data_IF_054484183428
#
_entry.id   IF_054484183428
#
_cell.length_a   1.000
_cell.length_b   1.000
_cell.length_c   1.000
_cell.angle_alpha   90.00
_cell.angle_beta   90.00
_cell.angle_gamma   90.00
#
_symmetry.space_group_name_H-M   'P 1'
#
loop_
_entity.id
_entity.type
_entity.pdbx_description
1 polymer ?
#
# COMPACT_ATOMS: atom_id res chain seq x y z
N UNK A 1 10.54 1.41 9.67
CA UNK A 1 10.05 1.50 8.27
C UNK A 1 8.50 2.49 8.21
N UNK A 2 8.66 3.09 7.57
CA UNK A 2 7.88 4.91 8.08
C UNK A 2 6.66 4.34 7.09
N UNK A 3 5.20 4.92 7.50
CA UNK A 3 4.38 4.84 6.82
C UNK A 3 4.24 5.78 5.25
N UNK A 4 3.74 5.46 4.32
CA UNK A 4 3.77 6.53 3.00
C UNK A 4 2.04 7.27 3.00
N UNK A 5 2.17 8.40 1.95
CA UNK A 5 1.23 8.96 1.39
C UNK A 5 0.56 7.93 0.22
N UNK A 6 -0.06 7.26 0.29
CA UNK A 6 -0.71 6.78 -0.68
C UNK A 6 -1.87 7.63 -1.73
N UNK A 7 -1.78 7.83 -2.76
CA UNK A 7 -3.31 8.76 -3.56
C UNK A 7 -3.46 7.30 -4.36
N UNK A 8 -4.80 7.40 -4.34
CA UNK A 8 -5.56 6.81 -5.42
C UNK A 8 -6.65 7.90 -6.08
N UNK A 9 -6.28 7.41 -7.55
CA UNK A 9 -6.77 8.55 -8.74
C UNK A 9 -7.51 7.70 -9.57
N UNK A 10 -9.15 7.89 -10.16
CA UNK A 10 -9.54 7.44 -11.65
C UNK A 10 -9.87 8.25 -12.51
N UNK A 11 -9.94 8.71 -13.47
CA UNK A 11 -10.55 9.83 -13.93
C UNK A 11 -11.00 9.31 -15.48
N UNK A 12 -12.39 10.17 -16.14
CA UNK A 12 -12.40 9.67 -17.23
C UNK A 12 -11.18 10.45 -18.08
N UNK A 13 -11.39 9.91 -19.50
CA UNK A 13 -10.31 10.37 -20.82
C UNK A 13 -11.11 10.76 -21.65
N UNK A 14 -11.20 11.95 -21.88
CA UNK A 14 -12.11 12.23 -23.23
C UNK A 14 -11.28 12.03 -24.76
N UNK A 15 -9.65 11.67 -25.20
CA UNK A 15 -9.71 11.18 -26.22
C UNK A 15 -8.83 10.04 -26.24
N UNK A 16 -9.18 9.25 -27.50
CA UNK A 16 -7.86 7.52 -27.50
C UNK A 16 -7.01 7.73 -28.37
N UNK A 17 -6.87 8.40 -29.43
CA UNK A 17 -5.82 8.33 -30.19
C UNK A 17 -4.22 8.86 -30.21
N UNK A 18 -4.50 9.81 -29.15
CA UNK A 18 -3.15 10.58 -28.91
C UNK A 18 -2.53 10.46 -27.12
N UNK A 19 -1.79 9.08 -26.95
CA UNK A 19 -1.49 9.17 -25.37
C UNK A 19 -0.61 10.60 -24.64
N UNK A 20 0.15 11.10 -25.95
CA UNK A 20 1.02 12.12 -25.88
C UNK A 20 0.28 13.55 -25.27
N UNK A 21 -0.36 13.91 -26.53
CA UNK A 21 -1.89 14.97 -26.02
C UNK A 21 -2.73 14.50 -24.73
N UNK A 22 -2.91 13.58 -24.85
CA UNK A 22 -4.12 13.32 -23.23
C UNK A 22 -3.18 13.23 -21.95
N UNK A 23 -1.70 12.81 -21.76
CA UNK A 23 -1.03 12.58 -20.78
C UNK A 23 -0.50 13.86 -20.69
N UNK A 24 -0.30 14.84 -21.54
CA UNK A 24 0.53 16.03 -21.31
C UNK A 24 0.15 16.92 -19.99
N UNK A 25 -0.36 17.29 -19.86
CA UNK A 25 -1.38 17.88 -18.94
C UNK A 25 -1.12 17.21 -17.03
N UNK A 26 -1.17 16.22 -17.34
CA UNK A 26 -1.25 14.99 -16.24
C UNK A 26 0.75 15.18 -15.76
N UNK A 27 1.61 14.83 -16.80
CA UNK A 27 2.87 15.04 -16.64
C UNK A 27 3.50 16.19 -16.51
N UNK A 28 3.10 17.02 -17.01
CA UNK A 28 3.10 18.63 -16.19
C UNK A 28 2.49 18.98 -14.96
N UNK A 29 1.45 18.65 -14.42
CA UNK A 29 1.41 18.88 -12.95
C UNK A 29 2.37 17.45 -12.25
N UNK A 30 2.31 16.44 -12.58
CA UNK A 30 3.45 15.65 -11.92
C UNK A 30 5.06 16.48 -11.55
N UNK A 31 5.28 16.77 -12.86
CA UNK A 31 6.81 17.55 -12.88
C UNK A 31 6.91 18.88 -11.53
N UNK A 32 5.49 19.60 -11.51
CA UNK A 32 5.41 20.61 -10.86
C UNK A 32 5.60 20.34 -9.58
N UNK A 33 4.47 19.23 -9.31
CA UNK A 33 3.97 19.04 -8.19
C UNK A 33 4.80 17.69 -6.65
N UNK A 34 5.86 16.89 -7.75
CA UNK A 34 6.47 15.85 -7.06
C UNK A 34 8.14 16.50 -6.40
N UNK A 35 8.63 17.66 -6.93
CA UNK A 35 9.61 18.43 -6.30
C UNK A 35 11.01 16.82 -5.85
N UNK A 36 10.87 16.85 -4.24
CA UNK A 36 11.69 16.41 -3.58
C UNK A 36 11.45 14.28 -4.03
N UNK A 37 9.98 14.01 -4.68
CA UNK A 37 10.40 12.63 -4.55
C UNK A 37 10.06 12.24 -6.44
N UNK A 38 10.02 13.17 -7.20
CA UNK A 38 10.17 13.22 -8.73
C UNK A 38 11.05 12.10 -8.93
N UNK A 39 10.16 11.25 -9.95
CA UNK A 39 10.63 9.75 -10.40
C UNK A 39 11.69 9.89 -11.26
N UNK A 40 12.58 8.91 -11.51
CA UNK A 40 13.86 8.64 -12.12
C UNK A 40 13.95 7.45 -12.93
N UNK A 41 12.63 6.56 -12.42
CA UNK A 41 13.17 5.41 -13.61
C UNK A 41 11.57 5.70 -14.39
N UNK A 42 11.37 5.03 -15.66
CA UNK A 42 10.53 4.45 -15.91
C UNK A 42 10.80 2.94 -16.56
N UNK A 43 9.58 2.08 -16.26
CA UNK A 43 8.94 0.92 -16.08
C UNK A 43 8.19 -0.16 -17.09
N UNK A 44 8.39 -0.14 -18.11
CA UNK A 44 7.57 -1.09 -18.93
C UNK A 44 7.79 -2.48 -18.82
N UNK A 45 8.55 -3.24 -19.94
CA UNK A 45 9.09 -4.20 -20.06
C UNK A 45 10.87 -4.28 -19.87
N UNK A 46 11.11 -2.87 -19.96
CA UNK A 46 12.68 -2.40 -19.38
C UNK A 46 12.69 -1.37 -18.53
N UNK A 47 13.45 -1.07 -17.66
CA UNK A 47 13.67 0.06 -16.83
C UNK A 47 14.10 1.04 -17.60
N UNK A 48 13.79 2.23 -18.05
CA UNK A 48 14.92 3.51 -18.72
C UNK A 48 14.86 4.57 -18.18
N UNK A 49 15.49 5.38 -17.69
CA UNK A 49 15.64 6.75 -17.07
C UNK A 49 14.42 7.51 -16.76
N UNK A 50 13.81 8.41 -16.19
CA UNK A 50 12.38 9.51 -16.79
C UNK A 50 12.95 10.05 -18.14
N UNK A 51 12.36 10.49 -18.35
CA UNK A 51 12.12 11.00 -19.73
C UNK A 51 10.22 10.89 -20.29
N UNK A 52 9.90 12.19 -20.57
CA UNK A 52 8.34 12.14 -21.34
C UNK A 52 8.43 10.95 -22.28
N UNK A 53 9.23 11.19 -22.94
CA UNK A 53 9.90 10.38 -24.20
C UNK A 53 9.67 8.48 -24.20
N UNK A 54 10.40 8.65 -23.18
CA UNK A 54 10.74 6.98 -22.32
C UNK A 54 9.19 6.44 -21.87
N UNK A 55 8.35 7.63 -21.17
CA UNK A 55 6.77 7.45 -20.69
C UNK A 55 6.35 6.72 -22.37
N UNK A 56 5.71 7.54 -23.41
CA UNK A 56 5.26 7.55 -24.39
C UNK A 56 5.75 6.11 -25.10
N UNK A 57 7.16 6.24 -25.14
CA UNK A 57 7.56 5.03 -25.97
C UNK A 57 7.10 3.47 -24.91
N UNK A 58 6.86 3.50 -23.79
CA UNK A 58 6.86 2.51 -22.66
C UNK A 58 5.31 2.27 -23.07
N UNK A 59 4.28 3.26 -23.22
CA UNK A 59 2.97 3.10 -23.36
C UNK A 59 2.27 3.08 -24.90
N UNK A 60 3.57 3.10 -25.94
CA UNK A 60 3.53 2.09 -27.57
C UNK A 60 3.55 0.77 -27.23
N UNK A 61 4.60 0.30 -26.32
CA UNK A 61 5.36 -0.96 -26.42
C UNK A 61 4.69 -1.81 -25.73
N UNK A 62 3.71 -1.41 -24.75
CA UNK A 62 2.75 -1.88 -23.77
C UNK A 62 1.62 -1.70 -24.22
N UNK A 63 1.44 -1.47 -25.29
CA UNK A 63 -0.15 -1.45 -25.36
C UNK A 63 -0.62 -2.63 -25.89
N UNK A 64 -2.02 -3.14 -25.09
CA UNK A 64 -2.84 -3.79 -24.59
C UNK A 64 -3.85 -3.60 -26.01
N UNK A 65 -4.88 -4.37 -26.24
CA UNK A 65 -6.30 -4.46 -26.82
C UNK A 65 -7.25 -2.94 -25.96
N UNK A 66 -7.41 -3.35 -24.92
CA UNK A 66 -8.09 -3.05 -23.95
C UNK A 66 -7.57 -1.87 -22.62
N UNK A 67 -6.48 -1.89 -22.61
CA UNK A 67 -5.14 -1.28 -21.85
C UNK A 67 -3.82 -1.04 -22.31
N UNK A 68 -3.49 -0.22 -21.52
CA UNK A 68 -1.84 -0.10 -21.16
C UNK A 68 -1.61 0.55 -20.20
N UNK A 69 -0.21 -0.32 -19.65
CA UNK A 69 0.11 0.73 -18.45
C UNK A 69 1.55 1.21 -18.51
N UNK A 70 2.04 1.78 -17.85
CA UNK A 70 4.02 2.50 -17.10
C UNK A 70 3.96 2.50 -16.36
N UNK A 71 5.26 2.33 -15.35
CA UNK A 71 4.95 2.39 -14.24
C UNK A 71 6.41 3.34 -13.67
N UNK A 72 6.31 4.29 -12.84
CA UNK A 72 7.13 5.40 -12.77
C UNK A 72 7.46 5.27 -11.30
N UNK A 73 8.70 4.89 -11.23
CA UNK A 73 9.45 4.81 -9.71
C UNK A 73 10.87 5.93 -9.65
N UNK A 74 11.23 5.93 -8.20
CA UNK A 74 12.70 6.52 -7.28
C UNK A 74 12.80 5.41 -6.54
N UNK A 75 14.17 4.92 -6.92
CA UNK A 75 14.56 4.39 -5.64
C UNK A 75 15.29 4.80 -4.59
N UNK A 76 15.45 5.81 -4.93
CA UNK A 76 16.67 6.78 -3.93
C UNK A 76 15.60 7.41 -2.45
N UNK A 77 16.10 7.16 -1.71
CA UNK A 77 15.00 7.82 -0.60
C UNK A 77 14.90 9.96 -1.15
N UNK A 78 13.75 10.24 -1.01
CA UNK A 78 12.70 9.59 -0.55
C UNK A 78 11.47 8.73 -2.08
N UNK A 79 11.19 7.40 -1.80
CA UNK A 79 10.53 6.10 -2.41
C UNK A 79 9.32 7.09 -2.89
N UNK A 80 9.77 6.58 -4.28
CA UNK A 80 8.15 6.50 -5.16
C UNK A 80 7.88 5.61 -5.91
N UNK A 81 6.53 4.96 -5.72
CA UNK A 81 5.73 3.78 -6.77
C UNK A 81 5.14 3.99 -7.14
N UNK A 82 5.05 4.31 -8.14
CA UNK A 82 3.57 4.69 -9.59
C UNK A 82 3.16 4.32 -10.61
N UNK A 83 1.44 3.84 -10.54
CA UNK A 83 1.53 3.42 -12.12
C UNK A 83 0.46 4.13 -12.21
N UNK A 84 0.58 3.95 -13.90
CA UNK A 84 -0.19 4.41 -14.93
C UNK A 84 -1.52 3.70 -15.61
N UNK A 85 -2.44 3.65 -15.36
CA UNK A 85 -3.59 2.57 -16.29
C UNK A 85 -3.91 3.34 -17.09
N UNK A 86 -3.88 3.17 -18.38
CA UNK A 86 -5.32 3.55 -19.33
C UNK A 86 -6.28 2.72 -19.55
N UNK A 87 -7.55 2.74 -19.79
CA UNK A 87 -8.58 1.84 -20.21
C UNK A 87 -9.19 2.39 -21.27
N UNK A 88 -9.44 1.45 -22.41
CA UNK A 88 -9.84 1.54 -23.72
C UNK A 88 -11.34 0.90 -23.94
N UNK A 89 -11.83 1.40 -24.97
CA UNK A 89 -13.12 0.81 -25.35
C UNK A 89 -13.06 -0.63 -25.59
N UNK A 90 -14.06 -1.65 -25.11
CA UNK A 90 -15.28 -1.18 -24.66
C UNK A 90 -15.15 -0.63 -23.17
N UNK A 91 -14.34 -0.64 -22.49
CA UNK A 91 -14.47 -0.40 -21.42
C UNK A 91 -13.92 1.09 -21.49
N UNK A 92 -15.27 1.56 -20.12
CA UNK A 92 -15.18 3.46 -19.88
C UNK A 92 -13.52 3.36 -20.06
N UNK A 93 -13.61 4.93 -20.94
CA UNK A 93 -12.19 5.19 -21.07
C UNK A 93 -11.46 5.93 -19.71
N UNK A 94 -10.52 5.64 -19.42
CA UNK A 94 -10.31 5.97 -17.68
C UNK A 94 -8.79 6.00 -17.67
N UNK A 95 -8.46 6.79 -16.93
CA UNK A 95 -7.07 6.90 -16.48
C UNK A 95 -6.88 7.03 -14.99
N UNK A 96 -6.55 5.52 -14.56
CA UNK A 96 -5.94 5.30 -13.10
C UNK A 96 -4.65 5.22 -13.10
N UNK A 97 -4.55 5.91 -11.62
CA UNK A 97 -3.28 6.06 -11.15
C UNK A 97 -3.09 6.03 -9.73
N UNK A 98 -2.38 5.14 -9.65
CA UNK A 98 -1.69 4.45 -7.64
C UNK A 98 -0.68 5.59 -7.74
N UNK A 99 -0.37 5.88 -6.99
CA UNK A 99 0.88 6.84 -6.48
C UNK A 99 1.16 6.56 -4.92
N UNK A 100 2.13 6.49 -4.33
CA UNK A 100 2.44 5.72 -3.10
C UNK A 100 4.42 6.07 -2.98
N UNK A 101 4.27 7.49 -2.22
CA UNK A 101 5.93 8.02 -1.79
C UNK A 101 5.81 7.88 -0.21
N UNK A 102 7.18 7.74 -0.08
CA UNK A 102 7.53 7.32 1.11
C UNK A 102 8.58 8.08 1.37
N UNK A 103 9.57 8.98 2.74
CA UNK A 103 8.03 8.76 3.94
C UNK A 103 7.22 9.46 3.62
N UNK A 104 5.89 9.11 4.79
CA UNK A 104 4.72 10.70 4.85
C UNK A 104 5.21 11.31 5.61
N UNK A 105 6.19 11.54 6.19
CA UNK A 105 7.08 12.67 6.93
C UNK A 105 7.45 13.47 5.63
N UNK A 106 7.46 13.39 4.47
CA UNK A 106 7.79 14.49 3.82
C UNK A 106 6.81 15.25 3.57
N UNK A 107 5.86 14.76 3.86
CA UNK A 107 4.40 15.69 3.54
C UNK A 107 3.65 16.24 5.27
N UNK A 108 4.64 16.95 6.05
CA UNK A 108 4.65 17.07 7.48
C UNK A 108 5.44 19.07 7.18
N UNK A 109 5.92 19.38 5.80
CA UNK A 109 6.02 20.36 5.81
C UNK A 109 5.04 20.82 4.60
N UNK A 110 4.08 22.04 5.06
CA UNK A 110 2.84 22.82 4.17
C UNK A 110 3.49 22.81 2.40
N UNK A 111 4.71 23.20 2.35
CA UNK A 111 5.21 23.50 0.89
C UNK A 111 5.09 22.18 -0.15
N UNK A 112 5.45 21.24 0.86
CA UNK A 112 4.64 19.72 0.25
C UNK A 112 3.66 19.40 0.03
N UNK A 113 3.14 19.68 1.08
CA UNK A 113 1.10 19.27 0.66
C UNK A 113 0.72 19.97 -0.27
N UNK A 114 1.14 21.66 -0.37
CA UNK A 114 0.36 22.31 -1.15
C UNK A 114 0.85 22.29 -2.58
N UNK A 115 2.05 21.69 -2.94
CA UNK A 115 2.59 20.89 -4.41
C UNK A 115 1.84 19.87 -4.93
N UNK A 116 1.49 18.92 -4.07
CA UNK A 116 0.95 17.47 -4.11
C UNK A 116 -0.55 18.09 -4.60
N UNK A 117 -1.43 19.41 -3.61
CA UNK A 117 -2.51 19.54 -3.31
C UNK A 117 -3.06 19.98 -4.50
N UNK A 118 -1.62 21.09 -5.31
CA UNK A 118 -2.15 21.24 -6.95
C UNK A 118 -2.04 21.12 -7.63
N UNK A 119 -0.99 19.28 -7.85
CA UNK A 119 -1.08 18.64 -8.73
C UNK A 119 -2.26 18.08 -8.66
N UNK A 120 -2.93 17.11 -7.49
CA UNK A 120 -4.12 16.70 -7.28
C UNK A 120 -5.04 17.53 -8.05
N UNK A 121 -5.39 18.99 -7.77
CA UNK A 121 -6.19 19.71 -8.09
C UNK A 121 -6.31 19.93 -9.92
N UNK A 122 -4.99 20.14 -10.27
CA UNK A 122 -4.90 20.21 -11.80
C UNK A 122 -5.46 18.59 -12.68
N UNK A 123 -4.92 17.56 -12.06
CA UNK A 123 -5.79 16.44 -12.39
C UNK A 123 -6.61 16.34 -12.57
N UNK A 124 -7.51 16.19 -11.05
CA UNK A 124 -9.06 16.36 -11.30
C UNK A 124 -9.94 17.79 -12.19
N UNK A 125 -9.10 18.44 -12.14
CA UNK A 125 -10.15 19.58 -13.31
C UNK A 125 -9.72 18.99 -14.96
N UNK A 126 -8.37 18.15 -15.06
CA UNK A 126 -8.24 17.74 -16.34
C UNK A 126 -8.91 16.34 -16.66
N UNK A 127 -9.07 15.26 -15.67
CA UNK A 127 -9.72 14.03 -15.54
C UNK A 127 -10.76 13.67 -14.55
N UNK A 128 -12.44 14.18 -14.89
CA UNK A 128 -13.05 14.30 -13.90
C UNK A 128 -13.63 13.14 -13.24
N UNK A 129 -12.90 13.01 -11.69
CA UNK A 129 -13.01 11.55 -11.06
C UNK A 129 -14.04 11.52 -10.54
N UNK A 130 -15.08 10.29 -10.52
CA UNK A 130 -16.16 10.18 -9.58
C UNK A 130 -15.38 10.01 -7.95
N UNK A 131 -14.16 9.83 -7.82
CA UNK A 131 -13.54 10.12 -6.15
C UNK A 131 -12.19 9.70 -6.89
N UNK A 132 -11.22 10.57 -5.57
CA UNK A 132 -10.33 10.59 -5.64
C UNK A 132 -9.58 10.85 -4.26
N UNK A 133 -8.56 9.67 -3.45
CA UNK A 133 -8.46 10.11 -2.11
C UNK A 133 -6.84 10.02 -1.62
N UNK A 134 -6.09 11.07 -1.42
CA UNK A 134 -5.10 10.78 -0.19
C UNK A 134 -4.67 10.37 0.93
N UNK A 135 -4.09 9.91 1.63
CA UNK A 135 -4.25 9.57 3.53
C UNK A 135 -2.69 8.65 3.18
N UNK A 136 -2.50 8.41 4.89
CA UNK A 136 -1.86 7.10 5.24
C UNK A 136 -2.08 6.08 4.82
N UNK A 137 -1.23 5.20 4.30
CA UNK A 137 -1.45 3.47 3.94
C UNK A 137 -1.65 2.92 5.12
N UNK A 138 -1.42 2.67 6.35
CA UNK A 138 -1.64 2.00 7.24
C UNK A 138 -3.10 2.34 7.41
N UNK A 139 -3.33 3.73 7.83
CA UNK A 139 -4.73 3.77 8.35
C UNK A 139 -5.74 3.67 7.17
N UNK A 140 -5.40 4.10 6.06
CA UNK A 140 -6.22 3.96 4.95
C UNK A 140 -6.90 1.91 4.66
N UNK A 141 -6.30 1.10 5.02
CA UNK A 141 -5.98 -0.44 5.42
C UNK A 141 -7.16 -0.38 6.30
N UNK A 142 -6.70 0.43 7.79
CA UNK A 142 -7.93 0.03 8.39
C UNK A 142 -9.30 0.32 8.42
N UNK A 143 -8.71 1.60 7.57
CA UNK A 143 -10.52 1.88 7.33
C UNK A 143 -10.95 0.47 6.36
N UNK A 144 -10.36 -0.29 5.90
CA UNK A 144 -10.72 -1.23 4.54
C UNK A 144 -10.76 -0.54 3.59
N UNK A 145 -10.51 0.43 2.90
CA UNK A 145 -10.05 0.79 1.76
C UNK A 145 -9.23 -0.40 0.85
N UNK A 146 -9.95 0.03 -0.51
CA UNK A 146 -10.97 0.40 -1.22
C UNK A 146 -12.28 0.32 -1.12
N UNK A 147 -13.10 -1.24 0.11
CA UNK A 147 -14.38 -1.59 0.07
C UNK A 147 -15.26 -1.55 1.12
N UNK A 148 -14.37 -0.88 2.34
CA UNK A 148 -15.02 -0.18 3.58
C UNK A 148 -15.80 -1.26 3.76
N UNK A 149 -15.24 -2.57 3.80
CA UNK A 149 -16.01 -4.15 4.58
C UNK A 149 -17.05 -4.60 3.59
N UNK A 150 -17.30 -3.48 2.10
CA UNK A 150 -18.07 -4.14 1.33
C UNK A 150 -17.32 -5.53 0.45
N UNK A 151 -18.19 -6.40 -0.41
CA UNK A 151 -17.29 -7.84 -1.41
C UNK A 151 -17.00 -6.85 -2.48
N UNK A 152 -15.75 -7.23 -2.61
CA UNK A 152 -14.92 -6.98 -3.98
C UNK A 152 -16.26 -6.72 -5.23
N UNK A 153 -16.85 -7.71 -5.73
CA UNK A 153 -18.16 -7.64 -6.65
C UNK A 153 -19.14 -6.32 -6.61
N UNK A 154 -19.81 -6.20 -5.65
CA UNK A 154 -20.74 -5.02 -4.91
C UNK A 154 -19.81 -3.65 -5.11
N UNK A 155 -18.73 -3.75 -4.82
CA UNK A 155 -17.37 -2.97 -4.62
C UNK A 155 -17.29 -2.20 -6.20
N UNK A 156 -17.24 -3.15 -6.84
CA UNK A 156 -17.17 -2.78 -8.59
C UNK A 156 -18.17 -2.11 -9.53
N UNK A 157 -19.34 -3.07 -9.13
CA UNK A 157 -20.57 -2.82 -9.48
C UNK A 157 -21.21 -1.27 -8.77
N UNK A 158 -21.30 -0.91 -8.13
CA UNK A 158 -21.85 0.38 -7.26
C UNK A 158 -20.64 1.36 -7.24
N UNK A 159 -19.65 0.95 -7.22
CA UNK A 159 -18.40 2.31 -7.26
C UNK A 159 -18.39 2.59 -6.13
N UNK A 160 -17.92 4.07 -5.78
CA UNK A 160 -18.04 5.17 -4.88
C UNK A 160 -19.60 5.84 -5.30
N UNK A 161 -20.39 5.11 -4.41
CA UNK A 161 -21.68 5.77 -4.83
C UNK A 161 -22.33 6.89 -3.16
N UNK A 162 -21.81 6.70 -2.39
CA UNK A 162 -21.97 7.23 -1.08
C UNK A 162 -20.61 7.81 -0.45
N UNK A 163 -20.61 9.06 0.59
CA UNK A 163 -19.34 9.16 1.93
C UNK A 163 -18.93 7.61 2.27
N UNK A 164 -18.30 6.87 2.00
CA UNK A 164 -17.89 5.58 2.63
C UNK A 164 -16.54 6.31 4.34
N UNK A 165 -16.12 7.58 3.71
CA UNK A 165 -14.89 7.24 4.70
C UNK A 165 -14.46 8.96 4.12
N UNK A 166 -14.04 9.93 4.91
CA UNK A 166 -13.14 10.97 4.45
C UNK A 166 -11.86 11.14 4.80
N UNK A 167 -10.94 11.19 3.86
CA UNK A 167 -9.13 11.07 3.63
C UNK A 167 -8.97 12.42 4.32
N UNK A 168 -7.21 12.46 4.35
CA UNK A 168 -6.79 13.67 4.24
C UNK A 168 -7.22 14.79 3.34
N UNK A 169 -6.69 14.54 1.98
CA UNK A 169 -7.55 14.72 0.89
C UNK A 169 -8.74 14.11 -0.11
N UNK A 170 -9.80 14.58 -0.60
CA UNK A 170 -10.56 14.28 -1.26
C UNK A 170 -10.73 14.54 -1.96
N UNK A 171 -11.15 14.39 -3.42
CA UNK A 171 -11.92 14.99 -4.34
C UNK A 171 -13.09 14.02 -4.94
N UNK A 172 -14.42 14.68 -4.75
CA UNK A 172 -15.77 13.86 -4.59
C UNK A 172 -16.46 14.34 -6.27
N UNK A 173 -16.50 13.82 -7.22
CA UNK A 173 -17.38 14.27 -8.46
C UNK A 173 -18.37 14.64 -8.14
N UNK A 174 -19.12 14.99 -9.30
CA UNK A 174 -20.00 15.60 -9.11
C UNK A 174 -21.53 15.00 -8.63
N UNK A 175 -21.59 14.00 -9.06
CA UNK A 175 -22.95 12.73 -8.56
C UNK A 175 -22.56 12.71 -6.99
N UNK A 176 -21.59 12.40 -6.53
CA UNK A 176 -21.31 12.59 -5.06
C UNK A 176 -21.78 13.75 -4.10
N UNK A 177 -21.32 14.42 -4.68
CA UNK A 177 -21.93 16.32 -4.71
C UNK A 177 -23.56 16.07 -4.44
N UNK A 178 -23.63 16.31 -5.66
CA UNK A 178 -25.00 16.40 -5.78
C UNK A 178 -26.26 15.14 -4.57
N UNK A 179 -25.65 13.98 -4.63
CA UNK A 179 -26.57 12.96 -3.23
C UNK A 179 -26.18 14.06 -2.32
N UNK A 180 -25.11 13.99 -1.42
CA UNK A 180 -25.46 15.37 -0.09
C UNK A 180 -25.89 16.90 -0.61
N UNK A 181 -26.02 17.14 -1.40
CA UNK A 181 -26.16 18.54 -1.77
C UNK A 181 -25.18 19.68 -1.57
N UNK A 182 -25.26 20.12 -2.79
CA UNK A 182 -23.34 21.30 -3.06
C UNK A 182 -22.89 22.19 -2.26
N UNK A 183 -24.25 22.80 -1.23
CA UNK A 183 -24.34 23.45 -0.28
C UNK A 183 -23.88 22.81 1.14
N UNK A 184 -24.01 21.56 1.48
CA UNK A 184 -23.67 20.91 2.52
C UNK A 184 -21.96 20.60 1.83
N UNK A 185 -22.09 19.89 1.03
CA UNK A 185 -20.60 19.73 0.59
C UNK A 185 -19.75 21.22 0.89
N UNK A 186 -19.99 21.61 0.24
CA UNK A 186 -19.22 23.72 0.41
C UNK A 186 -18.67 23.69 1.24
N UNK A 187 -20.02 23.67 2.59
CA UNK A 187 -19.71 23.94 3.73
C UNK A 187 -19.14 23.00 4.88
N UNK A 188 -18.23 21.92 4.41
CA UNK A 188 -18.13 20.72 5.08
C UNK A 188 -16.66 21.71 5.80
N UNK A 189 -16.55 21.00 7.17
CA UNK A 189 -15.48 22.00 7.95
C UNK A 189 -14.33 20.91 7.96
N UNK A 190 -13.23 22.35 6.84
CA UNK A 190 -12.18 21.57 6.56
C UNK A 190 -10.75 22.81 6.57
N UNK A 191 -9.79 22.27 6.13
CA UNK A 191 -8.89 23.04 5.88
C UNK A 191 -9.09 23.64 4.41
N UNK A 192 -9.62 23.33 3.54
CA UNK A 192 -9.38 23.49 2.55
C UNK A 192 -11.15 23.02 1.82
N UNK A 193 -11.82 23.75 0.86
CA UNK A 193 -12.84 23.05 0.53
C UNK A 193 -13.21 23.73 -1.17
N UNK A 194 -12.92 23.43 -2.05
CA UNK A 194 -12.82 24.03 -3.07
C UNK A 194 -13.68 23.39 -4.53
N UNK A 195 -14.84 24.14 -4.89
CA UNK A 195 -15.24 23.89 -6.00
C UNK A 195 -14.25 23.66 -7.86
N UNK A 196 -14.20 22.64 -7.94
CA UNK A 196 -13.58 22.52 -9.93
C UNK A 196 -14.73 23.14 -10.72
N UNK A 197 -14.57 23.24 -11.40
CA UNK A 197 -15.39 23.59 -12.69
C UNK A 197 -15.96 22.90 -13.39
N UNK A 198 -15.47 21.83 -13.39
CA UNK A 198 -16.51 20.21 -13.64
C UNK A 198 -17.63 19.81 -12.51
N UNK A 199 -17.82 20.96 -11.83
CA UNK A 199 -18.67 20.42 -10.57
C UNK A 199 -18.19 19.36 -9.45
N UNK A 200 -16.47 18.62 -9.63
CA UNK A 200 -16.52 18.52 -8.51
C UNK A 200 -16.26 19.15 -6.87
N UNK A 201 -15.74 18.32 -6.22
CA UNK A 201 -15.21 19.73 -5.08
C UNK A 201 -13.18 19.00 -4.40
N UNK A 202 -12.67 19.82 -4.42
CA UNK A 202 -11.51 19.01 -3.80
C UNK A 202 -12.26 19.35 -2.40
N UNK A 203 -11.53 18.48 -1.38
CA UNK A 203 -11.42 18.83 0.39
C UNK A 203 -9.93 18.04 0.70
N UNK A 204 -9.79 19.48 1.56
CA UNK A 204 -8.41 18.94 2.48
C UNK A 204 -8.79 18.98 3.78
N UNK A 205 -8.69 18.33 4.75
CA UNK A 205 -8.95 18.26 6.24
C UNK A 205 -7.97 19.26 6.93
N UNK A 206 -6.50 19.22 7.13
CA UNK A 206 -5.48 19.33 7.29
C UNK A 206 -4.45 20.48 6.43
N UNK A 207 -3.59 20.99 6.86
CA UNK A 207 -2.23 21.68 6.02
C UNK A 207 -1.71 20.45 5.62
N UNK A 208 -1.28 19.77 6.72
CA UNK A 208 -0.35 18.74 6.41
C UNK A 208 -0.77 17.05 6.16
N UNK A 209 0.14 16.18 6.07
CA UNK A 209 -0.73 15.18 5.81
C UNK A 209 0.06 13.72 6.88
N UNK A 210 1.30 14.68 7.76
CA UNK A 210 1.81 13.61 8.59
C UNK A 210 1.31 13.65 9.92
N UNK A 211 0.42 14.68 9.89
CA UNK A 211 -0.30 14.82 11.56
C UNK A 211 -1.44 13.35 11.58
N UNK A 212 -1.89 12.96 10.54
CA UNK A 212 -3.03 12.02 10.59
C UNK A 212 -3.38 11.67 11.79
N UNK A 213 -2.57 10.73 12.87
CA UNK A 213 -2.77 10.38 13.28
C UNK A 213 -3.48 11.03 14.79
N UNK A 214 -2.90 12.90 15.15
CA UNK A 214 -3.06 13.43 15.97
C UNK A 214 -4.52 13.62 16.33
N UNK A 215 -4.78 14.18 17.57
CA UNK A 215 -6.20 14.20 18.20
C UNK A 215 -6.98 15.38 17.20
N UNK A 216 -6.26 16.23 16.75
CA UNK A 216 -6.75 17.41 16.06
C UNK A 216 -7.33 17.11 14.64
N UNK A 217 -6.12 15.84 13.89
CA UNK A 217 -6.46 15.26 12.70
C UNK A 217 -7.48 14.56 12.79
N UNK A 218 -7.86 13.76 14.01
CA UNK A 218 -9.55 12.98 13.83
C UNK A 218 -10.19 13.84 14.38
N UNK A 219 -10.54 14.87 14.97
CA UNK A 219 -11.41 15.53 15.12
C UNK A 219 -11.66 16.34 13.81
N UNK A 220 -10.98 16.84 13.13
CA UNK A 220 -11.35 17.50 11.57
C UNK A 220 -11.94 16.34 10.96
N UNK A 221 -11.41 15.06 11.40
CA UNK A 221 -11.69 13.94 10.14
C UNK A 221 -13.28 13.54 10.20
N UNK A 222 -13.74 13.59 11.99
CA UNK A 222 -15.07 13.37 12.34
C UNK A 222 -16.01 14.22 11.93
N UNK A 223 -15.57 15.47 12.16
CA UNK A 223 -16.72 16.52 11.84
C UNK A 223 -16.89 17.05 10.71
N UNK A 224 -15.88 16.60 9.51
CA UNK A 224 -16.33 16.60 8.24
C UNK A 224 -16.81 15.32 7.85
N UNK A 225 -16.80 13.64 8.48
CA UNK A 225 -17.59 13.02 8.15
C UNK A 225 -19.03 12.73 8.75
N UNK A 226 -19.00 13.13 9.59
CA UNK A 226 -20.86 13.71 10.24
C UNK A 226 -21.52 14.93 9.32
N UNK A 227 -21.15 15.80 9.35
CA UNK A 227 -21.14 16.61 8.52
C UNK A 227 -21.77 16.35 6.91
N UNK A 228 -21.07 15.74 6.26
CA UNK A 228 -20.98 14.93 5.18
C UNK A 228 -22.46 13.37 5.04
N UNK A 229 -22.29 12.68 6.54
CA UNK A 229 -23.43 11.85 7.08
C UNK A 229 -23.62 11.97 8.34
N UNK A 230 -24.74 13.00 8.25
CA UNK A 230 -25.50 13.36 9.18
C UNK A 230 -26.37 12.10 10.05
N UNK A 231 -26.39 11.19 9.81
CA UNK A 231 -26.85 9.84 10.13
C UNK A 231 -25.58 9.31 10.79
N UNK A 232 -24.35 9.81 10.97
CA UNK A 232 -23.83 8.91 11.75
C UNK A 232 -23.25 10.44 13.35
N UNK A 233 -23.20 9.40 14.40
CA UNK A 233 -22.87 9.93 15.69
C UNK A 233 -21.59 10.43 15.72
N UNK A 234 -20.95 11.46 16.10
CA UNK A 234 -19.83 12.12 16.36
C UNK A 234 -18.48 11.30 17.01
N UNK A 235 -19.46 11.43 18.61
CA UNK A 235 -18.45 10.41 19.19
C UNK A 235 -18.36 9.14 18.80
N UNK A 236 -19.21 8.19 18.38
CA UNK A 236 -18.61 6.93 17.56
C UNK A 236 -17.55 7.65 16.52
N UNK A 237 -17.81 8.07 16.02
CA UNK A 237 -16.67 8.27 14.44
C UNK A 237 -15.32 8.32 15.67
N UNK A 238 -15.35 9.40 16.75
CA UNK A 238 -13.93 9.99 16.67
C UNK A 238 -13.52 8.86 17.40
N UNK A 239 -14.29 8.19 18.39
CA UNK A 239 -14.15 6.83 18.85
C UNK A 239 -12.46 6.19 18.35
N UNK A 240 -13.65 5.52 17.44
CA UNK A 240 -13.45 4.74 15.66
C UNK A 240 -11.81 4.60 15.70
N UNK A 241 -11.88 6.44 14.96
CA UNK A 241 -10.63 7.01 14.30
C UNK A 241 -9.34 7.01 15.75
N UNK A 242 -9.86 7.20 16.84
CA UNK A 242 -8.72 7.28 18.26
C UNK A 242 -8.31 5.82 18.05
N UNK A 243 -9.63 4.61 18.21
CA UNK A 243 -8.77 3.32 18.39
C UNK A 243 -7.72 3.29 16.89
N UNK A 244 -8.03 3.62 15.74
CA UNK A 244 -7.37 3.38 14.64
C UNK A 244 -5.96 4.29 14.70
N UNK A 245 -6.04 5.31 15.40
CA UNK A 245 -4.51 6.01 16.01
C UNK A 245 -3.61 5.57 16.69
N UNK A 246 -4.45 4.47 18.17
CA UNK A 246 -3.90 3.65 18.70
C UNK A 246 -3.33 2.69 18.51
N UNK A 247 -4.16 1.87 17.54
CA UNK A 247 -3.26 0.39 16.91
C UNK A 247 -1.76 1.06 15.88
N UNK A 248 -1.84 1.95 15.60
CA UNK A 248 -0.33 2.77 14.42
C UNK A 248 0.75 3.29 15.68
N UNK A 249 0.29 3.29 16.66
CA UNK A 249 1.58 3.76 17.53
C UNK A 249 2.69 2.99 17.65
N UNK A 250 3.39 3.29 17.22
CA UNK A 250 4.37 2.98 17.38
C UNK A 250 5.15 1.87 18.44
N UNK A 251 5.63 0.50 18.10
CA UNK A 251 5.97 0.25 19.04
C UNK A 251 7.69 -0.70 19.01
N UNK A 252 8.57 -0.69 19.97
CA UNK A 252 9.34 -1.07 20.05
C UNK A 252 9.86 -2.66 20.32
N UNK A 253 10.49 -3.05 19.23
CA UNK A 253 10.66 -4.73 19.23
C UNK A 253 11.78 -4.80 20.62
N UNK A 254 11.08 -5.77 21.17
CA UNK A 254 11.99 -6.43 22.39
C UNK A 254 11.80 -7.77 22.36
N UNK A 255 12.07 -8.80 21.57
CA UNK A 255 11.97 -9.80 21.11
C UNK A 255 12.61 -10.77 22.30
N UNK A 256 12.27 -11.92 21.99
CA UNK A 256 12.88 -12.88 23.13
C UNK A 256 14.41 -13.11 22.48
N UNK A 257 15.68 -13.16 23.34
CA UNK A 257 16.79 -13.34 22.43
C UNK A 257 17.22 -14.79 21.56
N UNK A 258 16.44 -15.66 22.12
CA UNK A 258 17.07 -16.94 21.18
C UNK A 258 16.16 -16.80 19.95
N UNK A 259 15.15 -16.16 19.98
CA UNK A 259 14.20 -15.71 18.73
C UNK A 259 14.02 -14.41 17.87
N UNK A 260 15.35 -13.55 18.40
CA UNK A 260 15.51 -12.66 18.47
C UNK A 260 15.72 -12.32 16.47
N UNK A 261 16.40 -12.80 16.21
CA UNK A 261 17.03 -13.07 14.88
C UNK A 261 16.05 -13.62 13.70
N UNK A 262 15.55 -14.25 14.24
CA UNK A 262 14.25 -14.76 12.99
C UNK A 262 13.12 -13.51 13.44
N UNK A 263 12.49 -13.22 14.28
CA UNK A 263 11.52 -12.03 14.40
C UNK A 263 11.89 -10.77 14.07
N UNK A 264 12.93 -10.42 14.03
CA UNK A 264 13.28 -9.08 13.65
C UNK A 264 12.84 -9.17 11.94
N UNK A 265 13.03 -10.43 11.65
CA UNK A 265 12.50 -10.48 10.16
C UNK A 265 10.82 -10.35 9.69
N UNK A 266 10.56 -10.89 10.87
CA UNK A 266 8.67 -10.87 10.35
C UNK A 266 8.01 -9.45 10.32
N UNK A 267 8.34 -8.78 11.03
CA UNK A 267 7.66 -7.07 10.86
C UNK A 267 7.70 -6.75 9.46
N UNK A 268 8.55 -6.99 8.40
CA UNK A 268 8.61 -6.23 7.29
C UNK A 268 7.31 -7.19 6.77
N UNK A 269 7.37 -8.59 6.81
CA UNK A 269 6.65 -9.93 5.92
C UNK A 269 4.66 -9.61 6.33
N UNK A 270 4.51 -8.67 7.37
CA UNK A 270 2.75 -8.11 7.54
C UNK A 270 2.64 -6.71 7.13
N UNK A 271 1.51 -6.84 6.95
CA UNK A 271 0.99 -5.30 6.59
C UNK A 271 1.56 -4.42 7.37
N UNK A 272 1.17 -2.93 6.52
CA UNK A 272 1.88 -2.17 7.43
C UNK A 272 0.85 -1.34 8.85
N UNK A 273 -0.41 -1.69 8.56
CA UNK A 273 -1.61 -1.31 9.27
C UNK A 273 -1.24 -2.33 10.61
N UNK A 274 -1.17 -3.36 10.21
CA UNK A 274 -1.11 -4.97 11.33
C UNK A 274 0.63 -4.50 12.09
N UNK A 275 1.43 -4.27 11.59
CA UNK A 275 2.79 -4.66 11.82
C UNK A 275 3.00 -4.13 13.66
N UNK A 276 2.55 -3.09 14.30
CA UNK A 276 2.88 -2.33 15.47
C UNK A 276 1.89 -3.91 16.08
N UNK A 277 0.70 -4.44 15.83
CA UNK A 277 0.30 -5.08 16.72
C UNK A 277 0.60 -6.26 16.47
N UNK A 278 1.83 -6.49 15.12
CA UNK A 278 2.33 -7.98 15.17
C UNK A 278 3.63 -8.02 16.76
N UNK A 279 4.09 -6.37 16.35
CA UNK A 279 5.39 -6.88 17.12
C UNK A 279 5.13 -6.40 18.51
N UNK A 280 3.82 -6.58 19.09
CA UNK A 280 3.33 -6.44 20.30
C UNK A 280 2.87 -7.55 20.63
N UNK A 281 2.81 -8.45 20.08
CA UNK A 281 2.47 -10.24 19.75
C UNK A 281 3.31 -10.87 19.67
N UNK A 282 4.64 -10.43 19.62
CA UNK A 282 5.61 -11.23 19.05
C UNK A 282 6.48 -10.74 20.64
N UNK A 283 6.34 -9.38 20.66
CA UNK A 283 7.26 -9.43 22.24
C UNK A 283 6.79 -9.90 23.14
N UNK A 284 5.44 -10.04 23.47
CA UNK A 284 4.61 -10.57 24.76
C UNK A 284 4.80 -12.75 24.35
N UNK A 285 5.17 -12.54 23.59
CA UNK A 285 5.46 -14.60 23.10
C UNK A 285 6.63 -14.95 23.80
N UNK A 286 6.17 -15.97 24.56
CA UNK A 286 7.92 -16.75 25.48
C UNK A 286 7.55 -17.88 24.84
N UNK A 287 9.01 -18.44 24.17
CA UNK A 287 9.01 -19.86 23.89
C UNK A 287 8.69 -21.12 24.83
N UNK A 288 8.12 -22.18 24.41
CA UNK A 288 8.48 -23.07 25.89
C UNK A 288 10.01 -23.27 25.62
N UNK A 289 9.90 -23.81 26.93
CA UNK A 289 11.68 -24.12 27.13
C UNK A 289 11.92 -25.78 26.23
N UNK A 290 12.79 -25.33 25.53
CA UNK A 290 13.51 -26.43 24.55
C UNK A 290 13.80 -27.74 25.20
N UNK A 291 12.81 -29.04 24.67
CA UNK A 291 12.75 -30.52 25.26
C UNK A 291 14.16 -30.44 24.41
N UNK A 292 15.09 -30.32 25.30
CA UNK A 292 16.60 -30.99 24.33
C UNK A 292 16.32 -32.02 23.53
N UNK A 293 16.25 -32.27 22.36
CA UNK A 293 16.63 -33.89 21.42
C UNK A 293 18.22 -34.11 22.11
N UNK A 294 18.23 -34.66 23.27
CA UNK A 294 19.53 -35.66 23.64
C UNK A 294 19.29 -36.38 22.66
N UNK A 295 20.80 -36.31 22.31
CA UNK A 295 21.23 -37.75 21.55
C UNK A 295 20.57 -39.05 22.06
N UNK A 296 19.74 -39.12 21.82
CA UNK A 296 19.22 -40.65 21.88
C UNK A 296 20.08 -42.02 21.00
N UNK A 297 20.37 -43.00 21.72
CA UNK A 297 21.10 -43.49 21.24
C UNK A 297 20.21 -44.04 20.04
N UNK A 298 20.32 -44.70 18.46
CA UNK A 298 19.70 -45.10 17.44
C UNK A 298 18.98 -46.26 18.18
N UNK A 299 17.59 -46.34 17.90
CA UNK A 299 16.98 -47.65 18.04
C UNK A 299 18.01 -48.95 17.71
N UNK A 300 18.02 -50.34 18.58
CA UNK A 300 18.40 -51.52 18.45
C UNK A 300 17.95 -52.22 17.39
N UNK A 301 16.74 -51.44 16.95
CA UNK A 301 16.21 -52.43 15.92
C UNK A 301 16.58 -51.35 14.52
N UNK A 302 17.38 -50.72 14.05
CA UNK A 302 18.46 -50.07 13.07
C UNK A 302 18.96 -51.06 12.66
N UNK A 303 18.59 -52.10 11.75
CA UNK A 303 19.28 -52.64 11.17
C UNK A 303 20.89 -52.95 9.93
N UNK A 304 20.83 -51.46 9.59
CA UNK A 304 21.86 -51.01 8.99
C UNK A 304 21.79 -49.65 9.47
N UNK A 305 22.27 -49.21 10.25
CA UNK A 305 23.31 -47.44 10.68
C UNK A 305 23.73 -46.80 9.26
N UNK A 306 24.63 -47.14 8.57
CA UNK A 306 25.41 -46.75 7.89
C UNK A 306 24.59 -46.58 6.57
N UNK A 307 23.66 -47.66 6.41
CA UNK A 307 22.79 -47.15 5.32
C UNK A 307 21.62 -45.92 5.19
N UNK A 308 21.29 -46.16 6.48
CA UNK A 308 20.37 -44.78 7.25
C UNK A 308 21.06 -43.69 6.76
N UNK A 309 21.93 -43.29 7.59
CA UNK A 309 22.61 -42.03 7.20
C UNK A 309 23.50 -41.70 5.46
N UNK A 310 24.02 -42.75 5.24
CA UNK A 310 23.92 -42.63 3.59
C UNK A 310 22.77 -41.91 3.25
N UNK A 311 21.46 -42.20 3.43
CA UNK A 311 19.88 -42.03 3.15
C UNK A 311 19.88 -40.74 3.46
N UNK A 312 19.72 -40.11 4.28
CA UNK A 312 19.75 -38.68 5.35
C UNK A 312 20.58 -37.86 4.57
N UNK A 313 22.12 -38.76 3.69
CA UNK A 313 23.13 -37.73 3.12
C UNK A 313 22.42 -37.27 2.32
N UNK A 314 21.62 -38.19 0.81
CA UNK A 314 20.96 -38.13 0.01
C UNK A 314 19.94 -36.52 0.04
N UNK A 315 19.48 -37.29 1.34
CA UNK A 315 18.04 -36.46 1.35
C UNK A 315 18.41 -34.56 1.47
N UNK A 316 19.42 -34.85 2.21
CA UNK A 316 20.21 -33.38 2.34
C UNK A 316 20.62 -32.64 1.94
N UNK A 317 21.51 -33.29 0.26
CA UNK A 317 21.74 -32.84 -1.05
C UNK A 317 20.53 -32.64 -1.38
N UNK A 318 19.81 -33.23 -1.93
CA UNK A 318 18.24 -33.12 -2.63
C UNK A 318 17.65 -31.85 -1.53
N UNK A 319 17.51 -31.48 -0.52
CA UNK A 319 17.28 -30.47 0.42
C UNK A 319 17.66 -29.08 -0.30
N UNK A 320 19.56 -28.87 -0.16
CA UNK A 320 19.89 -27.86 -0.90
C UNK A 320 20.35 -27.89 -2.17
N UNK A 321 19.91 -29.19 -2.87
CA UNK A 321 19.40 -28.71 -4.33
C UNK A 321 18.24 -27.81 -4.75
N UNK A 322 17.43 -28.52 -4.08
CA UNK A 322 15.89 -27.37 -3.60
C UNK A 322 16.20 -25.93 -3.63
N UNK A 323 16.68 -25.83 -2.52
CA UNK A 323 16.68 -24.26 -1.59
C UNK A 323 17.76 -23.47 -2.41
N UNK A 324 18.96 -23.66 -2.65
CA UNK A 324 20.20 -23.10 -2.85
C UNK A 324 19.43 -21.76 -3.91
N UNK A 325 18.69 -21.58 -4.56
CA UNK A 325 17.94 -20.61 -5.17
C UNK A 325 17.15 -20.09 -4.31
N UNK A 326 16.56 -20.27 -3.50
CA UNK A 326 15.51 -19.34 -2.96
C UNK A 326 16.07 -19.03 -1.30
N UNK A 327 17.35 -19.73 -0.86
CA UNK A 327 17.85 -19.31 0.29
C UNK A 327 19.52 -19.34 0.12
N UNK A 328 19.97 -18.49 -1.07
CA UNK A 328 21.67 -18.87 -1.18
C UNK A 328 22.42 -19.05 -0.20
N UNK A 329 22.28 -18.16 0.78
CA UNK A 329 22.79 -18.41 1.98
C UNK A 329 23.04 -19.88 2.91
N UNK A 330 22.13 -21.10 2.48
CA UNK A 330 22.36 -22.39 2.63
C UNK A 330 23.58 -23.00 2.62
N UNK A 331 24.56 -22.21 1.32
CA UNK A 331 25.54 -22.61 0.85
C UNK A 331 26.67 -21.97 1.82
N UNK A 332 26.92 -21.35 2.79
CA UNK A 332 28.06 -20.88 3.86
C UNK A 332 27.44 -21.56 5.33
N UNK A 333 26.40 -22.59 5.31
CA UNK A 333 26.58 -22.79 6.32
C UNK A 333 27.03 -22.04 8.13
N UNK A 334 26.16 -21.17 7.63
CA UNK A 334 26.44 -20.41 8.68
C UNK A 334 25.18 -20.43 9.73
N UNK A 335 25.20 -20.13 11.68
CA UNK A 335 24.19 -19.91 11.94
C UNK A 335 22.50 -19.02 11.46
N UNK A 336 23.53 -17.74 10.73
CA UNK A 336 22.72 -17.04 10.22
C UNK A 336 21.49 -17.52 9.22
N UNK A 337 21.92 -18.60 8.20
CA UNK A 337 21.90 -19.28 7.41
C UNK A 337 20.68 -20.67 7.66
N UNK A 338 20.58 -20.80 9.09
CA UNK A 338 19.53 -21.48 9.70
C UNK A 338 18.23 -20.38 9.59
N UNK A 339 18.70 -19.50 10.47
CA UNK A 339 17.34 -18.43 10.18
C UNK A 339 17.16 -17.60 8.91
N UNK A 340 17.74 -18.03 7.76
CA UNK A 340 17.14 -17.24 6.37
C UNK A 340 16.01 -18.38 5.89
N UNK A 341 16.77 -19.75 6.23
CA UNK A 341 15.87 -20.99 6.36
C UNK A 341 14.32 -21.00 6.92
N UNK A 342 14.93 -20.80 8.27
CA UNK A 342 13.16 -20.86 9.03
C UNK A 342 12.43 -19.34 8.58
N UNK A 343 13.40 -18.32 8.35
CA UNK A 343 12.37 -17.28 7.31
C UNK A 343 11.67 -17.84 5.89
N UNK A 344 11.79 -18.40 5.50
CA UNK A 344 11.52 -19.04 4.41
C UNK A 344 10.57 -19.70 4.35
N UNK A 345 10.37 -20.94 5.15
CA UNK A 345 9.71 -21.81 5.45
C UNK A 345 8.30 -21.21 6.15
N UNK A 346 8.80 -20.23 7.33
CA UNK A 346 7.30 -19.57 8.12
C UNK A 346 6.80 -18.82 6.72
N UNK A 347 7.36 -18.24 5.65
CA UNK A 347 7.02 -17.17 4.43
C UNK A 347 6.10 -18.20 3.42
N UNK A 348 6.18 -19.68 3.17
CA UNK A 348 5.81 -20.37 2.65
C UNK A 348 4.99 -21.42 2.88
N UNK A 349 4.53 -20.55 4.67
CA UNK A 349 3.43 -21.66 5.51
C UNK A 349 3.89 -23.19 4.97
N UNK A 350 5.10 -23.41 5.26
CA UNK A 350 5.23 -24.84 5.52
C UNK A 350 5.03 -25.83 6.93
N UNK A 351 4.31 -26.77 6.96
CA UNK A 351 3.74 -27.81 5.65
C UNK A 351 2.54 -27.69 4.86
N UNK A 352 1.83 -26.63 5.41
CA UNK A 352 0.28 -26.78 4.74
C UNK A 352 0.63 -26.52 3.58
N UNK A 353 1.13 -25.88 2.71
CA UNK A 353 0.72 -25.14 1.53
C UNK A 353 1.22 -26.02 0.38
N UNK A 354 2.46 -27.31 1.22
CA UNK A 354 2.89 -28.93 0.42
C UNK A 354 2.21 -30.00 0.91
N UNK A 355 1.00 -29.86 1.44
CA UNK A 355 0.36 -31.08 1.95
C UNK A 355 -0.47 -31.08 1.11
N UNK A 356 -0.34 -32.65 0.38
CA UNK A 356 -1.53 -32.85 -1.35
C UNK A 356 -2.62 -33.54 0.14
N UNK A 357 -4.09 -32.95 -0.36
CA UNK A 357 -5.07 -33.52 -0.17
C UNK A 357 -4.56 -35.30 -0.38
N UNK A 358 -4.07 -36.12 0.24
CA UNK A 358 -4.07 -37.29 0.28
C UNK A 358 -5.63 -38.12 0.17
#
# INVERSE_FOLDING_TARGET
MDDNLLLSFEGALAHHADFERELEPFLQALELGADKWMPDIVKGKRRQSYSRAAIWKVLREERGERSTSVGLYRKKWPVLDMSLRLRFPPLPSSLQVWLDVQPLALFAEDESCRSFMEMVRAWAIHYPAPYASAHSMADRELAGFPHFGREAEVSRKDGFDKFYEVFWLNVFGPKLVESVGRERVLSTPAHLVEELPNGSVLLVLRPTAADFASDEARVAQARAHVHLRPDLDFDTVLRTLRERSAALVPVEPRFHPDLAPLLSRLPDAFAISERQRKIAELNAFRPPVPEEWLPVALPSDVGNPERVLESYGDLSEGLVAALHTKVPSIMAATPESLTDLDFHFWRENFPERYKRDL
#
